data_IF_296276813903
#
_entry.id   IF_296276813903
#
_cell.length_a   1.000
_cell.length_b   1.000
_cell.length_c   1.000
_cell.angle_alpha   90.00
_cell.angle_beta   90.00
_cell.angle_gamma   90.00
#
_symmetry.space_group_name_H-M   'P 1'
#
loop_
_entity.id
_entity.type
_entity.pdbx_description
1 polymer ?
#
# COMPACT_ATOMS: atom_id res chain seq x y z
N UNK A 1 20.58 78.28 -46.78
CA UNK A 1 21.63 77.44 -46.93
C UNK A 1 21.34 76.54 -45.98
N UNK A 2 21.79 75.12 -46.24
CA UNK A 2 21.97 73.65 -45.76
C UNK A 2 21.26 73.50 -44.62
N UNK A 3 20.42 72.76 -44.67
CA UNK A 3 19.90 71.98 -44.08
C UNK A 3 20.59 70.25 -43.53
N UNK A 4 21.22 69.75 -42.77
CA UNK A 4 22.52 68.75 -42.56
C UNK A 4 21.25 67.28 -42.37
N UNK A 5 21.69 66.30 -42.77
CA UNK A 5 20.86 65.09 -42.50
C UNK A 5 20.91 64.47 -41.16
N UNK A 6 20.45 64.06 -40.36
CA UNK A 6 20.31 63.20 -39.48
C UNK A 6 20.18 61.41 -39.85
N UNK A 7 20.79 60.92 -40.12
CA UNK A 7 20.52 59.35 -40.09
C UNK A 7 20.80 58.90 -38.76
N UNK A 8 19.79 58.34 -38.80
CA UNK A 8 19.15 57.37 -37.27
C UNK A 8 19.27 55.90 -37.40
N UNK A 9 20.06 54.65 -37.47
CA UNK A 9 19.82 53.61 -37.90
C UNK A 9 19.28 52.71 -36.35
N UNK A 10 18.30 52.19 -37.62
CA UNK A 10 17.41 51.55 -36.03
C UNK A 10 17.80 50.09 -36.20
N UNK A 11 18.30 49.90 -35.25
CA UNK A 11 18.80 48.32 -34.95
C UNK A 11 17.88 47.67 -34.38
N UNK A 12 16.82 46.51 -35.83
CA UNK A 12 15.76 45.77 -34.80
C UNK A 12 16.61 44.60 -34.10
N UNK A 13 16.83 44.55 -32.95
CA UNK A 13 16.36 43.21 -32.01
C UNK A 13 15.30 42.20 -31.94
N UNK A 14 15.76 41.28 -32.84
CA UNK A 14 14.84 40.32 -32.99
C UNK A 14 15.00 39.39 -31.66
N UNK A 15 13.62 39.24 -30.63
CA UNK A 15 13.69 38.33 -29.73
C UNK A 15 12.58 37.45 -30.28
N UNK A 16 13.44 35.98 -30.34
CA UNK A 16 13.10 35.03 -30.64
C UNK A 16 12.42 34.18 -29.03
N UNK A 17 11.30 34.61 -29.01
CA UNK A 17 10.60 33.44 -28.05
C UNK A 17 10.61 32.36 -28.52
N UNK A 18 11.39 31.22 -27.42
CA UNK A 18 10.99 29.92 -27.36
C UNK A 18 10.29 29.59 -27.17
N UNK A 19 9.22 28.89 -26.95
CA UNK A 19 8.09 28.27 -26.55
C UNK A 19 8.75 26.95 -26.38
N UNK A 20 8.82 26.45 -25.23
CA UNK A 20 9.43 24.79 -25.16
C UNK A 20 8.13 24.07 -25.01
N UNK A 21 7.78 23.54 -25.34
CA UNK A 21 6.88 22.28 -25.40
C UNK A 21 6.62 22.02 -24.24
N UNK A 22 6.09 22.52 -22.77
CA UNK A 22 5.26 22.21 -21.82
C UNK A 22 4.06 21.19 -21.98
N UNK A 23 4.83 19.45 -22.23
CA UNK A 23 4.09 18.63 -22.18
C UNK A 23 3.34 18.75 -20.80
N UNK A 24 2.00 18.53 -20.56
CA UNK A 24 1.07 18.74 -19.06
C UNK A 24 1.10 17.43 -19.07
N UNK A 25 0.92 16.85 -17.66
CA UNK A 25 0.28 15.66 -17.58
C UNK A 25 -1.14 15.70 -17.64
N UNK A 26 -1.46 14.59 -18.10
CA UNK A 26 -3.22 14.37 -17.96
C UNK A 26 -3.09 13.73 -16.35
N UNK A 27 -4.29 14.58 -15.66
CA UNK A 27 -4.62 14.24 -14.23
C UNK A 27 -5.86 14.06 -14.30
N UNK A 28 -6.80 12.89 -14.00
CA UNK A 28 -7.92 12.78 -14.22
C UNK A 28 -8.51 11.74 -12.81
N UNK A 29 -9.58 12.37 -11.94
CA UNK A 29 -9.96 11.75 -10.75
C UNK A 29 -11.61 11.15 -11.09
N UNK A 30 -11.51 10.17 -10.36
CA UNK A 30 -12.95 9.28 -10.19
C UNK A 30 -13.26 8.97 -8.92
N UNK A 31 -14.68 9.49 -7.87
CA UNK A 31 -14.96 9.47 -6.86
C UNK A 31 -16.17 8.25 -7.09
N UNK A 32 -16.17 7.32 -6.24
CA UNK A 32 -17.50 6.51 -6.03
C UNK A 32 -17.89 6.19 -4.61
N UNK A 33 -19.29 6.53 -3.49
CA UNK A 33 -19.23 5.99 -2.83
C UNK A 33 -20.64 5.06 -2.58
N UNK A 34 -20.44 4.12 -1.87
CA UNK A 34 -20.98 2.62 -1.27
C UNK A 34 -21.54 3.04 -0.19
N UNK A 35 -22.72 2.73 0.10
CA UNK A 35 -23.55 2.70 1.50
C UNK A 35 -22.96 1.17 1.47
N UNK A 36 -22.65 0.32 2.89
CA UNK A 36 -22.27 -0.33 3.16
C UNK A 36 -23.16 -0.23 5.03
N UNK A 37 -23.56 -1.63 5.39
CA UNK A 37 -23.99 -1.60 7.04
C UNK A 37 -22.72 -2.56 7.39
N UNK A 38 -23.24 -3.03 8.52
CA UNK A 38 -21.86 -4.28 9.41
C UNK A 38 -21.63 -5.39 8.75
N UNK A 39 -20.00 -5.30 8.83
CA UNK A 39 -19.37 -7.00 8.13
C UNK A 39 -19.28 -6.55 6.56
N UNK A 40 -18.95 -5.11 6.34
CA UNK A 40 -18.98 -5.12 5.03
C UNK A 40 -17.46 -5.46 4.50
N UNK A 41 -17.26 -5.80 3.06
CA UNK A 41 -15.83 -6.30 2.50
C UNK A 41 -15.64 -5.78 1.32
N UNK A 42 -14.03 -5.49 1.31
CA UNK A 42 -13.62 -4.38 0.23
C UNK A 42 -12.56 -4.99 -0.29
N UNK A 43 -12.43 -5.27 -1.19
CA UNK A 43 -11.46 -5.65 -2.83
C UNK A 43 -10.70 -4.84 -3.28
N UNK A 44 -9.41 -5.09 -3.78
CA UNK A 44 -9.18 -3.64 -4.74
C UNK A 44 -7.39 -4.42 -5.21
N UNK A 45 -7.95 -4.23 -6.70
CA UNK A 45 -6.39 -4.84 -7.86
C UNK A 45 -6.09 -3.70 -8.40
N UNK A 46 -4.67 -3.48 -7.97
CA UNK A 46 -4.14 -2.30 -9.13
C UNK A 46 -2.53 -2.66 -8.80
N UNK A 47 -1.84 -2.03 -10.32
CA UNK A 47 -1.20 -2.28 -11.19
C UNK A 47 -0.09 -1.38 -10.70
N UNK A 48 -0.39 -0.47 -10.78
CA UNK A 48 0.59 0.98 -10.71
C UNK A 48 0.40 2.29 -9.78
N UNK A 49 0.83 1.87 -9.08
CA UNK A 49 0.34 3.17 -7.46
C UNK A 49 0.23 3.42 -6.27
N UNK A 50 0.14 4.16 -5.48
CA UNK A 50 0.27 3.64 -4.38
C UNK A 50 -1.40 4.08 -3.62
N UNK A 51 -1.47 3.48 -2.61
CA UNK A 51 -2.91 2.65 -2.22
C UNK A 51 -3.48 3.01 -0.91
N UNK A 52 -4.20 4.01 0.02
CA UNK A 52 -4.11 4.72 0.98
C UNK A 52 -5.80 4.20 1.56
N UNK A 53 -5.33 3.42 2.00
CA UNK A 53 -7.00 2.63 3.54
C UNK A 53 -7.12 3.30 4.67
N UNK A 54 -8.07 4.05 5.10
CA UNK A 54 -8.40 4.64 6.25
C UNK A 54 -9.20 4.50 6.51
N UNK A 55 -9.23 3.93 7.79
CA UNK A 55 -11.05 3.97 8.53
C UNK A 55 -11.66 5.44 8.74
N UNK A 56 -13.05 5.33 9.00
CA UNK A 56 -13.74 6.48 9.14
C UNK A 56 -15.35 5.82 10.02
N UNK A 57 -15.80 6.96 10.50
CA UNK A 57 -17.31 6.73 11.45
C UNK A 57 -18.33 7.39 10.27
N UNK A 58 -18.43 6.87 8.90
CA UNK A 58 -19.41 6.88 8.36
C UNK A 58 -19.88 5.32 7.72
N UNK A 59 -20.89 5.37 7.74
CA UNK A 59 -21.57 3.33 7.11
C UNK A 59 -21.39 3.66 5.43
N UNK A 60 -20.65 4.06 5.21
CA UNK A 60 -19.74 3.83 3.82
C UNK A 60 -18.76 3.75 2.94
N UNK A 61 -18.75 2.81 1.73
CA UNK A 61 -17.08 3.27 1.75
C UNK A 61 -17.16 3.92 0.55
N UNK A 62 -15.70 5.43 0.54
CA UNK A 62 -15.94 5.93 -0.24
C UNK A 62 -14.08 5.78 -0.78
N UNK A 63 -14.39 5.71 -2.76
CA UNK A 63 -12.96 5.36 -3.04
C UNK A 63 -12.84 6.50 -3.85
N UNK A 64 -11.20 7.31 -3.86
CA UNK A 64 -11.07 8.01 -5.18
C UNK A 64 -10.05 7.40 -5.58
N UNK A 65 -10.08 7.68 -7.17
CA UNK A 65 -8.89 6.87 -7.59
C UNK A 65 -8.40 8.28 -8.70
N UNK A 66 -7.10 8.66 -8.41
CA UNK A 66 -6.51 9.63 -9.18
C UNK A 66 -5.50 9.15 -10.29
N UNK A 67 -5.55 8.98 -11.45
CA UNK A 67 -5.06 8.74 -12.78
C UNK A 67 -4.00 9.68 -13.29
N UNK A 68 -3.03 9.29 -13.33
CA UNK A 68 -2.28 9.96 -14.23
C UNK A 68 -1.14 9.63 -15.17
N UNK A 69 -1.56 10.65 -16.29
CA UNK A 69 -0.74 9.64 -17.89
C UNK A 69 -0.16 10.79 -18.62
N UNK A 70 0.79 10.72 -19.02
CA UNK A 70 1.88 11.58 -20.02
C UNK A 70 1.10 12.16 -20.71
N UNK A 71 0.03 11.69 -21.21
CA UNK A 71 -0.84 12.14 -22.48
C UNK A 71 -2.46 11.49 -22.61
N UNK A 72 -3.31 11.70 -23.40
CA UNK A 72 -4.96 11.81 -22.92
C UNK A 72 -5.15 10.06 -23.46
N UNK A 73 -4.11 9.77 -24.84
CA UNK A 73 -4.11 8.08 -25.13
C UNK A 73 -3.88 7.25 -24.15
N UNK A 74 -2.99 7.53 -23.18
CA UNK A 74 -2.68 6.53 -21.99
C UNK A 74 -3.47 6.53 -21.00
N UNK A 75 -3.61 7.90 -20.92
CA UNK A 75 -5.01 7.92 -19.67
C UNK A 75 -6.54 7.07 -20.11
N UNK A 76 -6.76 7.06 -21.49
CA UNK A 76 -7.87 6.63 -22.38
C UNK A 76 -7.55 4.80 -21.80
N UNK A 77 -6.39 4.31 -21.86
CA UNK A 77 -6.01 3.07 -21.90
C UNK A 77 -6.56 2.55 -20.41
N UNK A 78 -6.47 3.26 -19.30
CA UNK A 78 -6.73 3.17 -17.45
C UNK A 78 -8.39 2.95 -17.55
N UNK A 79 -8.69 1.66 -17.47
CA UNK A 79 -10.41 1.80 -16.98
C UNK A 79 -10.17 1.05 -15.40
N UNK A 80 -10.60 2.15 -14.46
CA UNK A 80 -11.24 2.08 -13.21
C UNK A 80 -12.65 1.75 -13.07
N UNK A 81 -12.84 -0.12 -12.73
CA UNK A 81 -14.10 -0.69 -12.86
C UNK A 81 -14.20 -0.47 -10.84
N UNK A 82 -15.47 -0.05 -10.24
CA UNK A 82 -15.92 -0.41 -8.89
C UNK A 82 -17.40 -0.31 -8.90
N UNK A 83 -17.14 -1.39 -8.36
CA UNK A 83 -18.79 -2.14 -7.84
C UNK A 83 -19.35 -2.91 -7.32
N UNK A 84 -20.27 -3.05 -6.54
CA UNK A 84 -20.62 -3.44 -5.16
C UNK A 84 -22.00 -4.31 -5.59
N UNK A 85 -21.70 -5.60 -4.73
CA UNK A 85 -22.87 -6.59 -4.46
C UNK A 85 -22.99 -7.09 -3.07
N UNK A 86 -24.18 -6.48 -2.52
CA UNK A 86 -24.51 -6.73 -1.55
C UNK A 86 -23.75 -5.72 -0.61
N UNK A 87 -22.57 -6.12 0.27
CA UNK A 87 -21.59 -5.51 0.98
C UNK A 87 -20.47 -5.71 0.82
N UNK A 88 -20.45 -6.57 -0.38
CA UNK A 88 -18.95 -6.10 -1.06
C UNK A 88 -18.93 -5.44 -1.99
N UNK A 89 -17.94 -4.50 -1.68
CA UNK A 89 -17.36 -3.04 -2.60
C UNK A 89 -15.60 -3.98 -3.16
N UNK A 90 -15.76 -4.12 -4.65
CA UNK A 90 -14.74 -4.41 -5.64
C UNK A 90 -14.48 -3.12 -6.46
N UNK A 91 -12.71 -3.33 -6.46
CA UNK A 91 -11.93 -2.13 -6.83
C UNK A 91 -11.30 -2.69 -8.05
N UNK A 92 -11.05 -2.47 -9.09
CA UNK A 92 -10.16 -3.16 -10.23
C UNK A 92 -9.64 -2.31 -11.36
N UNK A 93 -8.16 -2.16 -11.43
CA UNK A 93 -7.65 -1.45 -12.40
C UNK A 93 -7.18 -1.85 -13.84
N UNK A 94 -7.70 -1.64 -14.86
CA UNK A 94 -7.58 -2.63 -16.12
C UNK A 94 -6.55 -1.65 -17.00
N UNK A 95 -6.16 -1.99 -17.60
CA UNK A 95 -4.76 -1.14 -18.43
C UNK A 95 -5.01 -2.21 -20.24
N UNK A 96 -5.55 -1.10 -20.91
CA UNK A 96 -6.02 -2.15 -22.20
C UNK A 96 -4.69 -1.89 -23.30
N UNK A 97 -4.51 -3.27 -23.21
CA UNK A 97 -3.51 -3.47 -24.06
C UNK A 97 -3.43 -3.18 -25.42
N UNK A 98 -2.48 -1.98 -26.30
CA UNK A 98 -2.43 -2.27 -28.10
C UNK A 98 -0.60 -2.76 -28.22
N UNK A 99 -1.11 -3.93 -28.78
CA UNK A 99 -0.27 -4.37 -29.39
C UNK A 99 1.05 -3.23 -30.24
N UNK A 100 2.49 -3.99 -30.17
CA UNK A 100 3.66 -3.05 -30.71
C UNK A 100 4.33 -1.61 -31.24
N UNK A 101 5.44 -1.39 -30.99
CA UNK A 101 6.32 -0.80 -30.89
C UNK A 101 6.02 0.37 -30.06
N UNK A 102 7.05 0.50 -28.60
CA UNK A 102 7.75 1.25 -28.14
C UNK A 102 7.01 2.35 -27.42
N UNK A 103 6.75 2.29 -25.77
CA UNK A 103 6.53 3.60 -25.29
C UNK A 103 6.24 2.85 -24.04
N UNK A 104 7.37 2.57 -22.93
CA UNK A 104 7.29 2.34 -21.63
C UNK A 104 7.17 2.68 -20.54
N UNK A 105 5.98 3.51 -21.05
CA UNK A 105 5.22 4.23 -19.70
C UNK A 105 4.17 4.11 -19.22
N UNK A 106 3.48 3.42 -18.63
CA UNK A 106 1.76 2.86 -18.23
C UNK A 106 1.49 4.15 -17.76
N UNK A 107 0.48 4.48 -17.27
CA UNK A 107 -0.13 5.18 -16.71
C UNK A 107 -0.56 4.83 -15.22
N UNK A 108 -0.20 5.73 -13.75
CA UNK A 108 -0.66 5.09 -12.61
C UNK A 108 -2.20 5.69 -12.18
N UNK A 109 -2.52 4.77 -11.30
CA UNK A 109 -3.35 5.07 -10.71
C UNK A 109 -3.09 5.18 -9.16
N UNK A 110 -3.34 6.53 -8.18
CA UNK A 110 -3.55 6.61 -7.30
C UNK A 110 -4.87 6.10 -6.62
N UNK A 111 -4.60 5.57 -5.44
CA UNK A 111 -6.15 5.17 -4.31
C UNK A 111 -6.02 5.91 -3.50
N UNK A 112 -6.98 6.70 -2.94
CA UNK A 112 -7.43 6.88 -1.80
C UNK A 112 -8.98 6.53 -1.03
N UNK A 113 -8.80 5.31 0.26
CA UNK A 113 -9.99 4.71 0.35
C UNK A 113 -10.51 5.10 1.63
N UNK A 114 -11.64 5.35 1.85
CA UNK A 114 -12.16 5.64 3.34
C UNK A 114 -13.58 4.70 3.72
N UNK A 115 -13.55 3.96 4.82
CA UNK A 115 -14.12 2.96 4.70
C UNK A 115 -14.81 2.62 6.00
N UNK A 116 -15.72 2.12 7.13
CA UNK A 116 -16.09 1.83 8.42
C UNK A 116 -14.86 1.08 8.59
N UNK A 117 -14.63 0.94 10.19
CA UNK A 117 -13.63 0.19 10.78
C UNK A 117 -13.41 -1.27 11.27
N UNK A 118 -14.75 -1.57 11.04
CA UNK A 118 -15.11 -3.12 11.19
C UNK A 118 -14.90 -3.78 9.33
N UNK A 119 -15.16 -2.97 8.17
CA UNK A 119 -14.50 -3.50 7.25
C UNK A 119 -13.48 -4.57 7.19
N UNK A 120 -13.47 -5.59 6.30
CA UNK A 120 -12.71 -6.47 5.90
C UNK A 120 -12.50 -6.30 4.51
N UNK A 121 -10.84 -6.34 4.85
CA UNK A 121 -10.35 -6.24 3.56
C UNK A 121 -9.75 -7.58 3.09
N UNK A 122 -10.45 -7.97 2.18
CA UNK A 122 -10.66 -9.70 2.05
C UNK A 122 -9.57 -9.95 1.15
N UNK A 123 -9.16 -8.79 0.03
CA UNK A 123 -8.29 -8.91 -1.33
C UNK A 123 -7.87 -7.96 -1.32
N UNK A 124 -6.40 -7.20 -1.30
CA UNK A 124 -6.31 -5.98 -1.54
C UNK A 124 -4.56 -6.85 -2.21
N UNK A 125 -4.70 -6.58 -3.72
CA UNK A 125 -3.54 -7.02 -4.86
C UNK A 125 -3.03 -5.89 -5.82
N UNK A 126 -1.58 -5.67 -5.17
CA UNK A 126 -0.76 -4.43 -5.28
C UNK A 126 0.29 -4.98 -6.29
N UNK A 127 0.70 -5.04 -7.62
CA UNK A 127 1.88 -5.51 -8.11
C UNK A 127 3.17 -3.79 -8.02
N UNK A 128 2.73 -2.79 -8.35
CA UNK A 128 3.94 -2.04 -8.18
C UNK A 128 3.54 -0.72 -7.38
N UNK A 129 3.36 -0.51 -6.38
CA UNK A 129 2.92 0.64 -4.87
C UNK A 129 2.88 -0.04 -4.09
N UNK A 130 3.04 1.20 -2.73
CA UNK A 130 3.02 1.03 -1.31
C UNK A 130 1.51 0.91 -0.81
N UNK A 131 1.32 -0.01 -0.07
CA UNK A 131 -0.10 -0.24 0.75
C UNK A 131 -0.05 0.70 2.22
N UNK A 132 -0.93 1.26 2.60
CA UNK A 132 -0.81 2.22 3.60
C UNK A 132 -2.11 2.03 4.40
N UNK A 133 -2.29 1.36 5.24
CA UNK A 133 -3.77 0.85 5.66
C UNK A 133 -3.67 1.28 7.30
N UNK A 134 -4.66 2.00 8.06
CA UNK A 134 -5.20 2.87 9.00
C UNK A 134 -6.50 2.60 9.59
N UNK A 135 -5.81 2.25 10.68
CA UNK A 135 -7.09 1.99 11.63
C UNK A 135 -8.25 1.26 11.44
N UNK A 136 -7.82 0.09 10.58
CA UNK A 136 -8.88 -0.92 10.36
C UNK A 136 -8.99 -2.15 11.43
N UNK A 137 -10.06 -2.32 11.60
CA UNK A 137 -10.73 -3.51 12.83
C UNK A 137 -10.98 -4.74 12.27
N UNK A 138 -11.36 -4.83 11.01
CA UNK A 138 -11.89 -6.33 10.50
C UNK A 138 -10.68 -6.53 9.69
N UNK A 139 -10.46 -8.12 9.82
CA UNK A 139 -9.80 -9.13 9.09
C UNK A 139 -8.93 -8.30 8.05
N UNK A 140 -7.49 -8.49 7.86
CA UNK A 140 -6.72 -8.07 6.54
C UNK A 140 -6.08 -9.02 5.81
N UNK A 141 -6.12 -9.09 4.57
CA UNK A 141 -5.35 -9.86 3.38
C UNK A 141 -5.54 -9.13 2.43
N UNK A 142 -3.78 -8.90 2.41
CA UNK A 142 -2.67 -8.47 1.35
C UNK A 142 -1.51 -8.53 0.79
N UNK A 143 -1.30 -8.66 -0.56
CA UNK A 143 -0.74 -9.06 -1.59
C UNK A 143 0.05 -7.71 -1.91
N UNK A 144 1.78 -7.39 -1.80
CA UNK A 144 2.12 -6.41 -2.46
C UNK A 144 3.19 -7.03 -3.21
N UNK A 145 3.78 -7.15 -4.22
CA UNK A 145 4.94 -7.41 -5.71
C UNK A 145 5.67 -6.78 -5.19
N UNK A 146 5.92 -5.47 -5.86
CA UNK A 146 6.87 -4.39 -5.14
C UNK A 146 6.36 -2.83 -4.83
N UNK A 147 7.29 -3.36 -3.76
CA UNK A 147 6.30 -2.00 -2.90
C UNK A 147 5.92 -2.49 -1.45
N UNK A 148 6.27 -1.78 -0.34
CA UNK A 148 6.01 -1.64 0.80
C UNK A 148 4.56 -1.77 1.43
N UNK A 149 4.67 -2.48 2.34
CA UNK A 149 2.89 -2.38 3.35
C UNK A 149 3.55 -1.86 4.56
N UNK A 150 2.62 -0.92 5.00
CA UNK A 150 2.52 -0.52 6.33
C UNK A 150 0.83 -0.40 6.72
N UNK A 151 0.66 -1.16 7.77
CA UNK A 151 -0.51 -1.03 8.73
C UNK A 151 -0.65 -1.11 10.24
N UNK A 152 -1.32 -0.28 10.75
CA UNK A 152 -1.08 0.81 11.64
C UNK A 152 -2.43 0.94 12.16
N UNK A 153 -2.79 0.55 13.53
CA UNK A 153 -3.93 0.55 14.23
C UNK A 153 -4.81 -0.76 13.76
N UNK A 154 -4.41 -2.10 13.96
CA UNK A 154 -5.07 -3.41 13.39
C UNK A 154 -5.51 -3.88 14.79
N UNK A 155 -6.38 -4.57 14.70
CA UNK A 155 -6.93 -5.36 16.38
C UNK A 155 -7.82 -6.75 15.53
N UNK A 156 -8.08 -7.47 14.34
CA UNK A 156 -8.14 -8.32 14.22
C UNK A 156 -7.18 -9.27 12.90
N UNK A 157 -7.45 -10.61 12.46
CA UNK A 157 -6.39 -10.91 12.05
C UNK A 157 -5.53 -10.60 11.18
N UNK A 158 -4.32 -10.88 10.50
CA UNK A 158 -4.07 -10.10 9.52
C UNK A 158 -2.84 -11.12 8.60
N UNK A 159 -3.29 -11.10 7.71
CA UNK A 159 -2.44 -11.86 6.67
C UNK A 159 -1.49 -10.85 5.49
N UNK A 160 -0.01 -10.65 5.79
CA UNK A 160 0.09 -9.63 4.83
C UNK A 160 1.38 -9.85 4.04
N UNK A 161 1.05 -10.09 3.07
CA UNK A 161 2.86 -10.88 1.83
C UNK A 161 3.38 -9.74 1.20
N UNK A 162 4.73 -9.82 1.08
CA UNK A 162 5.22 -9.00 -0.19
C UNK A 162 6.59 -9.81 -0.84
N UNK A 163 6.75 -9.55 -2.37
CA UNK A 163 8.14 -10.00 -2.83
C UNK A 163 8.98 -8.88 -2.58
N UNK A 164 8.74 -8.00 -3.18
CA UNK A 164 9.82 -7.13 -2.73
C UNK A 164 9.16 -5.48 -2.36
N UNK A 165 9.83 -6.09 -0.71
CA UNK A 165 9.15 -4.71 0.00
C UNK A 165 9.52 -5.53 1.66
N UNK A 166 9.35 -4.07 2.36
CA UNK A 166 9.07 -3.97 4.02
C UNK A 166 7.84 -4.53 4.20
N UNK A 167 7.57 -4.84 5.35
CA UNK A 167 6.20 -5.11 6.10
C UNK A 167 6.51 -4.56 7.42
N UNK A 168 5.83 -3.65 7.77
CA UNK A 168 5.59 -3.01 8.88
C UNK A 168 3.94 -3.31 9.52
N UNK A 169 3.93 -3.95 10.32
CA UNK A 169 2.05 -3.95 10.97
C UNK A 169 2.66 -3.00 12.53
N UNK A 170 1.55 -2.78 13.33
CA UNK A 170 1.59 -2.40 14.46
C UNK A 170 0.09 -2.30 14.72
N UNK A 171 -0.45 -3.22 15.87
CA UNK A 171 -1.63 -3.50 16.54
C UNK A 171 -1.61 -2.49 17.65
N UNK A 172 -2.93 -2.01 17.37
CA UNK A 172 -3.49 -0.98 18.66
C UNK A 172 -3.79 -2.03 19.66
N UNK A 173 -4.66 -2.80 19.68
CA UNK A 173 -5.00 -3.52 20.50
C UNK A 173 -5.43 -4.98 20.01
N UNK A 174 -5.49 -6.31 20.95
CA UNK A 174 -6.19 -7.69 20.46
C UNK A 174 -7.54 -7.62 20.89
N UNK A 175 -8.42 -7.46 19.49
CA UNK A 175 -9.56 -8.22 19.68
C UNK A 175 -9.85 -9.55 20.70
N UNK A 176 -10.52 -9.99 21.26
CA UNK A 176 -10.95 -11.35 21.94
C UNK A 176 -11.23 -12.41 20.61
N UNK A 177 -10.97 -12.25 19.57
CA UNK A 177 -10.87 -12.95 18.46
C UNK A 177 -10.01 -12.99 17.44
N UNK A 178 -8.62 -12.13 18.31
CA UNK A 178 -7.83 -12.80 16.83
C UNK A 178 -7.09 -13.76 17.70
N UNK A 179 -6.86 -14.76 15.97
CA UNK A 179 -6.40 -15.89 15.98
C UNK A 179 -4.81 -15.81 15.74
N UNK A 180 -4.61 -15.12 14.51
CA UNK A 180 -3.44 -15.17 13.42
C UNK A 180 -2.68 -14.02 12.65
N UNK A 181 -1.73 -13.90 13.11
CA UNK A 181 -0.94 -12.85 12.43
C UNK A 181 0.42 -13.65 11.64
N UNK A 182 -0.19 -13.81 10.14
CA UNK A 182 0.98 -13.72 9.35
C UNK A 182 1.63 -12.88 8.61
N UNK A 183 2.72 -13.07 8.46
CA UNK A 183 3.58 -11.36 8.09
C UNK A 183 4.78 -12.39 7.17
N UNK A 184 4.62 -12.30 5.62
CA UNK A 184 5.83 -13.23 4.40
C UNK A 184 6.28 -12.00 4.15
N UNK A 185 7.89 -11.92 3.46
CA UNK A 185 8.21 -11.31 2.48
C UNK A 185 9.71 -12.29 2.18
N UNK A 186 9.90 -12.27 0.36
CA UNK A 186 11.43 -12.54 -0.03
C UNK A 186 12.22 -11.33 0.20
N UNK A 187 12.08 -10.63 -0.06
CA UNK A 187 12.93 -9.37 -0.47
C UNK A 187 12.60 -7.88 0.95
N UNK A 188 12.78 -8.46 1.81
CA UNK A 188 12.59 -6.96 2.29
C UNK A 188 12.48 -7.18 3.74
N UNK A 189 12.67 -6.62 5.59
CA UNK A 189 12.34 -7.05 6.93
C UNK A 189 10.97 -6.78 7.22
N UNK A 190 10.78 -7.83 8.22
CA UNK A 190 9.63 -7.23 8.74
C UNK A 190 9.42 -7.00 10.23
N UNK A 191 8.65 -6.01 10.70
CA UNK A 191 8.55 -5.31 11.25
C UNK A 191 6.99 -5.39 11.98
N UNK A 192 7.17 -5.77 12.83
CA UNK A 192 5.51 -6.36 13.85
C UNK A 192 5.81 -5.53 15.12
N UNK A 193 4.55 -4.20 15.81
CA UNK A 193 4.57 -3.87 16.66
C UNK A 193 3.16 -4.57 17.40
N UNK A 194 3.65 -5.15 18.50
CA UNK A 194 2.68 -5.29 19.30
C UNK A 194 2.29 -4.40 21.07
N UNK A 195 1.01 -4.77 21.71
CA UNK A 195 1.29 -4.60 23.20
C UNK A 195 1.90 -5.17 24.16
N UNK A 196 1.89 -4.49 24.75
CA UNK A 196 2.98 -5.04 26.03
C UNK A 196 2.84 -6.46 26.75
N UNK A 197 0.94 -6.41 26.74
CA UNK A 197 0.45 -7.44 27.68
C UNK A 197 -0.02 -8.54 26.78
N UNK A 198 0.26 -8.46 25.41
CA UNK A 198 0.16 -9.94 24.20
C UNK A 198 0.56 -11.22 24.72
N UNK A 199 -0.77 -12.41 24.61
CA UNK A 199 -0.13 -13.84 24.67
C UNK A 199 -0.02 -13.93 23.25
N UNK A 200 0.84 -14.48 23.19
CA UNK A 200 1.15 -15.16 21.44
C UNK A 200 2.27 -15.98 21.34
N UNK A 201 2.23 -16.90 21.02
CA UNK A 201 3.37 -18.11 19.62
C UNK A 201 3.53 -17.64 19.03
N UNK A 202 5.09 -17.51 19.10
CA UNK A 202 5.85 -17.05 18.01
C UNK A 202 6.38 -17.84 16.62
N UNK A 203 6.34 -17.66 15.92
CA UNK A 203 7.14 -18.35 14.99
C UNK A 203 8.19 -17.75 13.97
N UNK A 204 8.74 -17.77 14.02
CA UNK A 204 9.59 -16.56 13.37
C UNK A 204 10.78 -17.66 12.42
N UNK A 205 11.12 -17.34 11.29
CA UNK A 205 12.32 -17.91 10.16
C UNK A 205 12.54 -16.47 9.46
N UNK A 206 14.20 -16.98 9.24
CA UNK A 206 14.82 -16.10 8.14
C UNK A 206 15.65 -16.88 7.65
N UNK A 207 16.15 -16.90 5.99
CA UNK A 207 16.70 -17.60 5.55
C UNK A 207 18.38 -16.55 5.90
N UNK A 208 18.09 -15.05 5.57
CA UNK A 208 19.32 -14.26 5.23
C UNK A 208 18.95 -13.13 6.07
N UNK A 209 19.27 -12.76 7.35
CA UNK A 209 18.99 -12.02 8.26
C UNK A 209 19.27 -12.10 9.71
N UNK A 210 18.19 -11.14 10.43
CA UNK A 210 18.23 -11.45 11.88
C UNK A 210 17.41 -11.26 12.68
N UNK A 211 16.76 -11.94 13.15
CA UNK A 211 15.27 -12.65 14.08
C UNK A 211 15.95 -11.63 15.74
N UNK A 212 14.82 -10.45 15.74
CA UNK A 212 14.71 -9.76 17.54
C UNK A 212 13.66 -10.12 17.89
N UNK A 213 13.95 -9.91 18.88
CA UNK A 213 12.23 -9.95 19.69
C UNK A 213 12.83 -8.87 21.34
N UNK A 214 11.61 -8.12 21.72
CA UNK A 214 11.71 -7.46 23.04
C UNK A 214 10.48 -8.05 23.49
N UNK A 215 10.42 -8.98 23.37
CA UNK A 215 9.35 -9.97 24.69
C UNK A 215 10.67 -10.85 24.89
N UNK A 216 10.69 -11.17 26.50
CA UNK A 216 10.85 -11.91 26.76
C UNK A 216 10.08 -13.70 26.99
N UNK A 217 10.61 -14.76 26.32
CA UNK A 217 9.99 -15.80 25.74
C UNK A 217 9.91 -16.95 27.58
N UNK A 218 8.83 -17.36 27.23
CA UNK A 218 8.62 -18.12 28.38
C UNK A 218 8.81 -19.55 28.76
N UNK A 219 8.70 -20.33 27.13
CA UNK A 219 8.34 -21.72 27.28
C UNK A 219 10.24 -22.78 27.30
N UNK A 220 10.25 -23.76 27.52
CA UNK A 220 11.50 -24.99 27.64
C UNK A 220 11.66 -25.08 26.36
N UNK A 221 11.08 -25.16 25.30
CA UNK A 221 11.41 -25.26 23.66
C UNK A 221 11.77 -24.01 22.97
N UNK A 222 12.04 -23.02 23.78
CA UNK A 222 12.62 -22.05 23.12
C UNK A 222 13.90 -22.28 21.65
N UNK A 223 13.54 -22.60 20.72
CA UNK A 223 14.61 -22.99 19.82
C UNK A 223 14.75 -21.19 19.55
N UNK A 224 16.25 -20.60 19.60
CA UNK A 224 16.51 -19.55 18.54
C UNK A 224 18.13 -19.87 18.09
N UNK A 225 17.95 -20.25 16.82
CA UNK A 225 19.47 -20.89 16.14
C UNK A 225 19.34 -19.66 14.83
N UNK A 226 19.88 -18.44 15.25
CA UNK A 226 20.24 -17.85 14.24
C UNK A 226 19.30 -16.87 13.43
N UNK A 227 18.40 -17.64 13.10
CA UNK A 227 17.58 -17.45 11.21
C UNK A 227 16.19 -18.40 11.90
N UNK A 228 16.17 -18.61 12.81
CA UNK A 228 14.99 -19.01 13.35
C UNK A 228 14.91 -19.36 14.85
N UNK A 229 13.54 -18.59 15.08
CA UNK A 229 12.93 -18.70 16.48
C UNK A 229 11.56 -19.24 17.05
N UNK A 230 11.49 -19.73 17.39
CA UNK A 230 10.13 -20.49 18.52
C UNK A 230 9.96 -19.80 19.58
N UNK A 231 8.82 -19.84 20.28
CA UNK A 231 8.63 -19.55 21.99
C UNK A 231 7.31 -18.53 22.19
N UNK A 232 6.89 -18.66 22.90
CA UNK A 232 5.68 -18.17 23.37
C UNK A 232 5.89 -16.92 24.51
N UNK A 233 5.06 -16.06 23.98
CA UNK A 233 4.82 -15.23 25.05
C UNK A 233 3.75 -15.00 26.13
N UNK A 234 4.22 -14.94 27.30
CA UNK A 234 2.92 -15.24 28.13
C UNK A 234 1.90 -16.19 27.96
N UNK A 235 0.79 -16.58 27.51
CA UNK A 235 -0.06 -17.87 27.54
C UNK A 235 0.08 -18.58 26.30
N UNK A 236 0.32 -17.57 25.32
CA UNK A 236 0.38 -18.07 23.91
C UNK A 236 -0.84 -18.35 23.05
N UNK A 237 -1.98 -17.73 23.16
CA UNK A 237 -3.47 -17.87 22.58
C UNK A 237 -3.11 -16.91 21.27
N UNK A 238 -1.99 -15.97 20.67
CA UNK A 238 -2.26 -15.70 18.87
C UNK A 238 -1.30 -16.52 18.78
N UNK A 239 -1.81 -16.98 17.99
CA UNK A 239 -0.10 -17.78 16.64
C UNK A 239 0.49 -16.64 15.91
N UNK A 240 1.62 -16.22 15.99
CA UNK A 240 1.68 -15.00 15.26
C UNK A 240 3.56 -15.99 14.64
N UNK A 241 3.03 -15.78 13.04
CA UNK A 241 3.98 -16.19 12.02
C UNK A 241 4.43 -15.47 11.64
N UNK A 242 5.79 -15.28 10.93
CA UNK A 242 6.99 -14.37 10.13
C UNK A 242 7.72 -14.73 9.58
N UNK A 243 7.52 -14.61 8.13
CA UNK A 243 8.52 -15.09 7.56
C UNK A 243 9.33 -14.01 6.27
N UNK A 244 10.93 -14.38 6.49
CA UNK A 244 11.48 -13.66 5.42
C UNK A 244 12.41 -14.54 4.75
N UNK A 245 12.95 -14.13 3.22
CA UNK A 245 14.09 -15.23 2.10
C UNK A 245 15.19 -14.29 3.45
N UNK A 246 15.44 -12.76 2.86
CA UNK A 246 16.26 -12.08 2.52
C UNK A 246 16.02 -10.88 3.11
N UNK A 247 15.91 -10.84 4.41
CA UNK A 247 15.79 -9.65 5.36
C UNK A 247 15.91 -10.15 7.02
N UNK A 248 15.57 -8.75 7.90
CA UNK A 248 15.76 -8.96 9.31
C UNK A 248 13.88 -8.92 9.69
N UNK A 249 14.11 -10.19 10.78
CA UNK A 249 12.44 -9.89 11.41
C UNK A 249 12.70 -9.37 12.79
N UNK A 250 11.62 -8.71 13.26
CA UNK A 250 11.46 -7.38 14.41
C UNK A 250 10.14 -7.75 14.72
N UNK A 251 10.18 -8.11 16.37
CA UNK A 251 9.23 -8.26 16.96
C UNK A 251 9.46 -7.33 18.15
N UNK A 252 8.67 -6.00 18.08
CA UNK A 252 8.63 -4.80 19.28
C UNK A 252 7.51 -4.70 19.57
N UNK A 253 7.90 -4.05 21.40
CA UNK A 253 6.62 -3.49 21.82
C UNK A 253 6.24 -2.33 21.34
N UNK A 254 4.90 -1.80 21.25
CA UNK A 254 4.16 -0.08 21.29
C UNK A 254 4.92 0.40 22.20
#
# INVERSE_FOLDING_TARGET
>A
MKTLLKSSFIISVFVGIYSLPVQADVVDKVERSFTVDENSQFSLENINGAVVISSWQEPRIKVAATIRANNQKQRDQVKVKMQQKGQHVAVETHYEEKSNWGSNQSAQVEYTIWLPSDTNLDDIELVNGSLTINNVSGEVNAQVVNGSIKATGLTMDSELSSVNGSIKATYQSFSRHIKEIELETVNGSIKLYLPNDINAKLDLETMHGSIKTDFGLSSQENVFTGHNLRGDIGTGAVDISMESVNGSIKVMKN
#
